data_IF_883267562798
#
_entry.id   IF_883267562798
#
_cell.length_a   1.000
_cell.length_b   1.000
_cell.length_c   1.000
_cell.angle_alpha   90.00
_cell.angle_beta   90.00
_cell.angle_gamma   90.00
#
_symmetry.space_group_name_H-M   'P 1'
#
loop_
_entity.id
_entity.type
_entity.pdbx_description
1 polymer ?
#
# COMPACT_ATOMS: atom_id res chain seq x y z
N UNK A 1 49.54 19.71 -36.04
CA UNK A 1 50.74 18.80 -36.44
C UNK A 1 51.37 18.08 -35.08
N UNK A 2 51.47 16.81 -36.16
CA UNK A 2 52.06 15.24 -35.24
C UNK A 2 51.16 14.42 -34.48
N UNK A 3 50.38 13.99 -35.44
CA UNK A 3 50.30 11.98 -35.94
C UNK A 3 51.61 11.60 -34.99
N UNK A 4 51.44 10.52 -34.40
CA UNK A 4 52.09 9.23 -34.56
C UNK A 4 51.25 8.23 -33.86
N UNK A 5 49.88 6.85 -34.62
CA UNK A 5 51.30 5.60 -35.03
C UNK A 5 51.56 5.44 -34.76
N UNK A 6 51.64 3.76 -33.97
CA UNK A 6 50.90 2.90 -34.69
C UNK A 6 51.57 1.28 -33.76
N UNK A 7 50.28 0.68 -33.95
CA UNK A 7 50.63 -0.61 -34.07
C UNK A 7 51.06 -1.56 -33.27
N UNK A 8 50.40 -3.01 -33.21
CA UNK A 8 50.82 -4.61 -32.92
C UNK A 8 51.16 -5.17 -31.37
N UNK A 9 50.64 -6.27 -31.22
CA UNK A 9 51.00 -7.50 -31.78
C UNK A 9 49.81 -8.38 -31.25
N UNK A 10 49.39 -9.27 -31.73
CA UNK A 10 48.77 -10.69 -31.54
C UNK A 10 49.62 -11.56 -30.46
N UNK A 11 48.39 -12.48 -30.25
CA UNK A 11 49.07 -13.72 -29.27
C UNK A 11 48.05 -14.49 -29.15
N UNK A 12 47.38 -15.89 -29.93
CA UNK A 12 46.52 -16.14 -29.66
C UNK A 12 47.25 -17.72 -29.03
N UNK A 13 46.56 -18.58 -28.21
CA UNK A 13 47.14 -19.68 -27.93
C UNK A 13 45.51 -20.24 -27.76
N UNK A 14 45.71 -21.29 -28.65
CA UNK A 14 44.41 -22.75 -28.77
C UNK A 14 44.87 -23.42 -27.90
N UNK A 15 43.85 -23.79 -27.02
CA UNK A 15 44.74 -24.98 -26.23
C UNK A 15 42.76 -25.98 -25.99
N UNK A 16 43.07 -27.13 -27.65
CA UNK A 16 42.13 -28.20 -27.16
C UNK A 16 42.69 -29.04 -26.36
N UNK A 17 42.10 -29.93 -25.73
CA UNK A 17 42.34 -31.36 -25.18
C UNK A 17 40.23 -32.11 -24.96
N UNK A 18 41.13 -32.76 -25.68
CA UNK A 18 39.99 -34.31 -26.04
C UNK A 18 40.19 -34.79 -25.37
N UNK A 19 39.85 -35.72 -24.71
CA UNK A 19 40.01 -36.96 -23.93
C UNK A 19 38.79 -37.86 -23.56
N UNK A 20 38.59 -38.26 -24.47
CA UNK A 20 38.10 -40.27 -24.81
C UNK A 20 37.19 -41.11 -23.88
N UNK A 21 36.84 -41.31 -24.55
CA UNK A 21 35.87 -42.47 -23.99
C UNK A 21 36.43 -43.85 -23.14
N UNK A 22 36.25 -44.45 -22.68
CA UNK A 22 36.03 -46.14 -22.80
C UNK A 22 35.03 -46.41 -21.59
N UNK A 23 33.73 -46.94 -22.02
CA UNK A 23 34.05 -48.54 -22.40
C UNK A 23 34.03 -49.84 -20.87
N UNK A 24 32.90 -49.72 -21.04
CA UNK A 24 32.80 -51.69 -20.33
C UNK A 24 31.45 -51.70 -19.64
N UNK A 25 31.39 -52.90 -20.50
CA UNK A 25 29.94 -53.93 -21.07
C UNK A 25 29.61 -54.51 -20.05
N UNK A 26 28.25 -54.72 -19.63
CA UNK A 26 27.95 -56.40 -19.70
C UNK A 26 27.38 -57.07 -18.51
N UNK A 27 26.86 -57.53 -18.29
CA UNK A 27 25.69 -58.70 -17.85
C UNK A 27 24.95 -58.67 -16.41
N UNK A 28 23.66 -59.03 -16.21
CA UNK A 28 23.35 -60.10 -16.85
C UNK A 28 21.20 -60.07 -16.38
N UNK A 29 20.76 -60.51 -16.97
CA UNK A 29 19.21 -61.18 -16.60
C UNK A 29 19.26 -62.02 -15.49
N UNK A 30 17.91 -61.55 -14.28
CA UNK A 30 17.28 -62.79 -13.86
C UNK A 30 16.34 -62.34 -13.50
N UNK A 31 15.30 -63.04 -14.48
CA UNK A 31 13.99 -63.15 -13.97
C UNK A 31 13.42 -63.64 -12.61
N UNK A 32 12.82 -62.76 -11.88
CA UNK A 32 11.85 -63.29 -10.89
C UNK A 32 10.62 -62.65 -10.77
N UNK A 33 9.99 -63.40 -11.68
CA UNK A 33 7.86 -62.88 -11.27
C UNK A 33 7.44 -62.92 -10.01
N UNK A 34 7.58 -61.92 -8.82
CA UNK A 34 6.70 -62.18 -7.83
C UNK A 34 5.50 -61.21 -7.94
N UNK A 35 4.02 -61.66 -8.03
CA UNK A 35 2.59 -61.22 -7.72
C UNK A 35 2.70 -60.66 -7.09
N UNK A 36 2.95 -59.36 -6.55
CA UNK A 36 2.65 -58.48 -5.71
C UNK A 36 1.31 -57.85 -6.18
N UNK A 37 0.12 -58.72 -5.62
CA UNK A 37 -1.13 -57.91 -5.57
C UNK A 37 -1.06 -56.48 -4.64
N UNK A 38 -0.79 -55.70 -5.70
CA UNK A 38 -1.20 -54.28 -5.07
C UNK A 38 -2.66 -53.65 -4.56
N UNK A 39 -2.57 -53.81 -3.13
CA UNK A 39 -3.94 -53.05 -2.93
C UNK A 39 -4.06 -51.61 -2.93
N UNK A 40 -4.36 -51.67 -3.97
CA UNK A 40 -4.94 -49.84 -4.42
C UNK A 40 -5.55 -49.22 -3.22
N UNK A 41 -4.53 -48.81 -2.59
CA UNK A 41 -5.24 -47.82 -1.00
C UNK A 41 -5.95 -46.79 -2.05
N UNK A 42 -6.82 -46.27 -1.71
CA UNK A 42 -7.14 -44.59 -2.35
C UNK A 42 -5.81 -43.90 -2.03
N UNK A 43 -5.39 -43.28 -3.74
CA UNK A 43 -4.89 -42.30 -3.69
C UNK A 43 -5.20 -41.05 -2.46
N UNK A 44 -4.82 -41.20 -1.57
CA UNK A 44 -4.69 -39.64 -0.82
C UNK A 44 -3.98 -38.66 -1.69
N UNK A 45 -4.45 -38.29 -2.54
CA UNK A 45 -3.94 -36.60 -2.96
C UNK A 45 -4.06 -35.83 -1.99
N UNK A 46 -2.79 -35.06 -1.53
CA UNK A 46 -3.18 -34.44 -0.47
C UNK A 46 -3.10 -33.15 -1.56
N UNK A 47 -4.27 -33.36 -2.27
CA UNK A 47 -4.79 -32.02 -2.91
C UNK A 47 -4.75 -30.43 -1.65
N UNK A 48 -3.77 -29.90 -2.24
CA UNK A 48 -3.74 -28.80 -2.29
C UNK A 48 -5.21 -28.32 -2.19
N UNK A 49 -5.95 -28.01 -0.84
CA UNK A 49 -7.35 -27.76 -0.98
C UNK A 49 -7.06 -26.41 -1.01
N UNK A 50 -7.21 -25.61 -2.60
CA UNK A 50 -7.30 -24.10 -2.43
C UNK A 50 -7.92 -23.75 -1.42
N UNK A 51 -7.43 -22.79 -0.63
CA UNK A 51 -7.98 -21.66 0.45
C UNK A 51 -8.69 -20.87 -0.23
N UNK A 52 -9.54 -20.84 0.87
CA UNK A 52 -10.48 -19.80 -0.02
C UNK A 52 -10.00 -18.65 -0.45
N UNK A 53 -10.19 -17.63 -1.39
CA UNK A 53 -9.73 -16.23 -1.38
C UNK A 53 -9.57 -15.15 -0.53
N UNK A 54 -8.51 -14.74 0.04
CA UNK A 54 -8.51 -13.66 0.91
C UNK A 54 -9.36 -12.04 0.76
N UNK A 55 -10.88 -11.88 0.82
CA UNK A 55 -11.39 -11.07 -0.06
C UNK A 55 -10.74 -9.39 1.49
N UNK A 56 -10.54 -8.28 0.03
CA UNK A 56 -9.94 -7.71 0.58
C UNK A 56 -11.01 -6.20 0.47
N UNK A 57 -11.04 -5.55 0.93
CA UNK A 57 -12.25 -4.27 0.87
C UNK A 57 -11.06 -2.96 0.40
N UNK A 58 -10.96 -2.44 -0.25
CA UNK A 58 -10.81 -1.33 -0.63
C UNK A 58 -11.51 -0.17 -1.34
N UNK A 59 -11.22 1.10 -0.97
CA UNK A 59 -11.56 2.14 -1.87
C UNK A 59 -10.52 2.97 -2.60
N UNK A 60 -10.57 2.62 -3.53
CA UNK A 60 -9.42 2.74 -4.89
C UNK A 60 -9.20 3.91 -5.39
N UNK A 61 -9.39 4.93 -4.14
CA UNK A 61 -9.62 6.36 -4.79
C UNK A 61 -8.16 7.59 -4.02
N UNK A 62 -7.26 6.63 -2.95
CA UNK A 62 -6.55 7.41 -1.88
C UNK A 62 -5.06 7.28 -2.71
N UNK A 63 -4.48 7.48 -3.69
CA UNK A 63 -3.19 7.19 -4.08
C UNK A 63 -2.15 8.08 -3.34
N UNK A 64 -0.81 7.76 -2.95
CA UNK A 64 -0.21 6.72 -3.44
C UNK A 64 -0.96 5.37 -2.11
N UNK A 65 -1.71 5.31 -1.41
CA UNK A 65 -1.92 4.28 -0.77
C UNK A 65 -2.63 2.94 -1.58
N UNK A 66 -3.72 3.16 -1.98
CA UNK A 66 -4.65 2.41 -2.56
C UNK A 66 -5.62 3.21 -3.35
N UNK A 67 -4.80 3.10 -5.11
CA UNK A 67 -6.17 3.48 -5.92
C UNK A 67 -5.99 2.28 -7.18
N UNK A 68 -7.19 2.67 -7.97
CA UNK A 68 -6.93 2.18 -9.18
C UNK A 68 -6.77 2.80 -10.42
N UNK A 69 -5.88 2.10 -11.31
CA UNK A 69 -5.66 2.83 -12.41
C UNK A 69 -5.61 1.56 -13.42
N UNK A 70 -6.04 2.07 -14.71
CA UNK A 70 -6.26 0.80 -15.89
C UNK A 70 -6.70 -0.40 -15.31
N UNK A 71 -7.95 -0.39 -14.12
CA UNK A 71 -9.08 -1.28 -13.97
C UNK A 71 -7.44 -1.98 -12.97
N UNK A 72 -6.70 -1.60 -12.53
CA UNK A 72 -5.66 -2.17 -11.57
C UNK A 72 -4.93 -1.35 -10.53
N UNK A 73 -5.52 -2.57 -9.30
CA UNK A 73 -5.80 -1.74 -8.16
C UNK A 73 -4.51 -2.19 -7.90
N UNK A 74 -3.95 -0.85 -7.11
CA UNK A 74 -2.37 -0.19 -6.92
C UNK A 74 -2.00 0.31 -5.58
N UNK A 75 -0.67 0.43 -5.07
CA UNK A 75 -0.45 1.35 -3.94
C UNK A 75 0.09 0.75 -3.08
N UNK A 76 0.94 0.98 -2.14
CA UNK A 76 1.52 0.79 -1.03
C UNK A 76 0.52 -0.65 -0.29
N UNK A 77 -0.44 -0.03 -0.25
CA UNK A 77 -2.00 -1.36 0.37
C UNK A 77 -2.09 -2.27 -0.41
N UNK A 78 -2.15 -2.11 -1.91
CA UNK A 78 -1.91 -3.30 -3.12
C UNK A 78 -0.99 -4.14 -2.98
N UNK A 79 0.48 -3.44 -2.91
CA UNK A 79 1.55 -4.53 -2.45
C UNK A 79 1.79 -5.29 -1.74
N UNK A 80 1.10 -4.67 -0.13
CA UNK A 80 0.80 -5.41 1.19
C UNK A 80 -0.02 -6.71 1.28
N UNK A 81 -1.13 -6.04 0.86
CA UNK A 81 -2.04 -7.09 0.59
C UNK A 81 -1.79 -8.90 -0.42
N UNK A 82 -0.80 -8.35 -1.40
CA UNK A 82 -0.66 -9.52 -2.12
C UNK A 82 0.82 -10.35 -2.02
N UNK A 83 1.71 -9.23 -0.96
CA UNK A 83 1.96 -10.39 0.05
C UNK A 83 1.57 -11.41 1.09
N UNK A 84 0.72 -10.60 1.72
CA UNK A 84 -0.32 -10.83 2.37
C UNK A 84 -0.65 -12.69 2.02
N UNK A 85 -1.03 -12.17 0.67
CA UNK A 85 -1.44 -13.46 0.00
C UNK A 85 -0.48 -14.63 -0.23
N UNK A 86 0.61 -14.30 -0.50
CA UNK A 86 1.61 -15.03 -0.52
C UNK A 86 2.14 -15.65 0.47
N UNK A 87 1.91 -15.24 1.86
CA UNK A 87 2.48 -15.43 3.28
C UNK A 87 1.37 -16.35 3.32
N UNK A 88 0.16 -16.09 3.46
CA UNK A 88 -1.16 -16.78 3.69
C UNK A 88 -1.35 -18.40 2.52
N UNK A 89 -0.55 -18.24 1.51
CA UNK A 89 -1.13 -19.13 0.63
C UNK A 89 -2.47 -19.12 0.21
N UNK A 90 -2.74 -17.83 0.19
CA UNK A 90 -4.10 -17.25 -0.34
C UNK A 90 -4.43 -16.66 -1.87
N UNK A 91 -5.09 -16.95 -2.54
CA UNK A 91 -5.43 -15.67 -3.68
C UNK A 91 -5.92 -14.20 -2.79
N UNK A 92 -5.64 -12.94 -3.24
CA UNK A 92 -6.13 -12.24 -2.89
C UNK A 92 -7.26 -11.66 -4.10
N UNK A 93 -8.47 -11.48 -3.32
CA UNK A 93 -9.49 -10.67 -4.19
C UNK A 93 -9.90 -9.31 -3.78
N UNK A 94 -9.48 -8.11 -4.88
CA UNK A 94 -10.00 -6.96 -4.14
C UNK A 94 -11.37 -6.58 -4.32
N UNK A 95 -11.89 -6.40 -3.04
CA UNK A 95 -13.60 -5.92 -3.17
C UNK A 95 -13.94 -4.54 -3.00
N UNK A 96 -14.21 -3.74 -4.37
CA UNK A 96 -14.26 -2.17 -3.92
C UNK A 96 -15.55 -1.89 -3.78
N UNK A 97 -15.18 -0.84 -2.20
CA UNK A 97 -16.73 -0.23 -1.84
C UNK A 97 -16.02 1.51 -1.58
N UNK A 98 -17.22 2.10 -1.58
CA UNK A 98 -17.17 3.43 -0.80
C UNK A 98 -16.43 3.56 0.46
N UNK A 99 -15.36 4.38 0.54
CA UNK A 99 -15.00 4.51 2.32
C UNK A 99 -15.45 4.54 3.35
N UNK A 100 -16.59 5.08 3.14
CA UNK A 100 -17.53 5.03 4.79
C UNK A 100 -18.00 3.81 4.41
N UNK A 101 -18.24 2.64 3.51
CA UNK A 101 -19.01 1.53 3.81
C UNK A 101 -18.40 0.10 4.05
N UNK A 102 -17.08 0.37 3.94
CA UNK A 102 -16.05 -0.19 4.72
C UNK A 102 -15.90 -1.47 5.56
N UNK A 103 -16.33 -0.62 6.64
CA UNK A 103 -16.24 -1.39 7.94
C UNK A 103 -17.88 -2.09 8.07
N UNK A 104 -18.69 -1.52 7.03
CA UNK A 104 -20.37 -2.10 7.12
C UNK A 104 -20.04 -3.49 6.07
N UNK A 105 -19.64 -3.67 5.28
CA UNK A 105 -19.14 -4.56 4.33
C UNK A 105 -18.47 -6.00 5.17
N UNK A 106 -17.43 -5.36 6.36
CA UNK A 106 -16.70 -5.66 7.27
C UNK A 106 -17.52 -7.05 7.89
N UNK A 107 -18.60 -6.08 8.76
CA UNK A 107 -19.19 -6.73 9.81
C UNK A 107 -20.35 -7.58 8.49
N UNK A 108 -20.46 -7.36 7.55
CA UNK A 108 -21.29 -8.19 6.79
C UNK A 108 -21.12 -9.58 6.33
N UNK A 109 -19.70 -9.55 6.83
CA UNK A 109 -19.04 -11.12 6.19
C UNK A 109 -18.39 -10.93 4.29
N UNK A 110 -18.87 -9.37 3.95
CA UNK A 110 -18.54 -9.12 2.46
C UNK A 110 -17.43 -9.40 2.39
N UNK A 111 -16.35 -8.52 2.76
CA UNK A 111 -15.10 -8.64 3.34
C UNK A 111 -14.02 -9.75 4.25
N UNK A 112 -12.88 -9.84 4.26
CA UNK A 112 -12.43 -10.73 5.29
C UNK A 112 -11.77 -9.56 5.89
N UNK A 113 -10.84 -9.14 5.30
CA UNK A 113 -10.08 -7.40 6.08
C UNK A 113 -10.50 -6.27 4.99
N UNK A 114 -10.11 -5.08 5.43
CA UNK A 114 -10.09 -3.69 5.06
C UNK A 114 -8.58 -3.27 5.05
N UNK A 115 -8.27 -3.10 3.77
CA UNK A 115 -6.95 -2.09 3.08
C UNK A 115 -7.04 -1.64 2.66
N UNK A 116 -7.44 -0.34 3.19
CA UNK A 116 -7.68 1.19 2.18
C UNK A 116 -7.26 2.43 3.07
N UNK A 117 -6.21 2.62 3.93
CA UNK A 117 -5.65 3.53 4.73
C UNK A 117 -6.10 3.77 5.80
N UNK A 118 -7.13 2.82 6.91
CA UNK A 118 -8.28 3.17 7.57
C UNK A 118 -7.20 3.55 8.68
N UNK A 119 -7.31 4.87 9.21
CA UNK A 119 -6.24 4.97 10.22
C UNK A 119 -7.35 4.38 11.87
N UNK A 120 -6.76 4.28 12.96
CA UNK A 120 -7.17 3.96 13.78
C UNK A 120 -8.11 4.74 14.66
N UNK A 121 -8.97 4.66 14.89
CA UNK A 121 -9.67 5.27 16.16
C UNK A 121 -10.52 4.33 16.68
N UNK A 122 -10.67 5.21 18.36
CA UNK A 122 -11.96 4.65 19.12
C UNK A 122 -13.13 4.20 18.89
N UNK A 123 -13.96 5.21 18.05
CA UNK A 123 -15.29 4.17 17.69
C UNK A 123 -14.90 3.35 16.32
N UNK A 124 -14.19 3.39 15.33
CA UNK A 124 -13.89 2.05 14.59
C UNK A 124 -13.63 0.94 15.59
N UNK A 125 -12.40 1.20 16.34
CA UNK A 125 -12.78 0.29 17.35
C UNK A 125 -13.33 -0.92 18.05
N UNK A 126 -14.49 -0.06 18.47
CA UNK A 126 -15.76 -0.60 18.75
C UNK A 126 -16.64 -1.48 18.02
N UNK A 127 -16.31 -1.46 16.39
CA UNK A 127 -16.53 -1.90 15.42
C UNK A 127 -16.49 -3.14 14.91
N UNK A 128 -14.77 -3.18 14.81
CA UNK A 128 -13.18 -3.94 14.46
C UNK A 128 -12.34 -4.18 14.90
N UNK A 129 -11.64 -5.08 14.63
CA UNK A 129 -10.33 -5.03 15.25
C UNK A 129 -9.14 -4.63 14.64
N UNK A 130 -7.82 -3.92 14.82
CA UNK A 130 -6.77 -3.78 14.23
C UNK A 130 -5.88 -4.45 14.50
N UNK A 131 -5.18 -4.45 13.63
CA UNK A 131 -4.04 -5.07 13.59
C UNK A 131 -2.63 -3.81 13.94
N UNK A 132 -1.58 -4.62 14.66
CA UNK A 132 -0.34 -3.26 14.69
C UNK A 132 -0.32 -2.50 13.70
N UNK A 133 -0.52 -1.17 13.77
CA UNK A 133 -0.23 0.17 12.50
C UNK A 133 1.00 -0.39 11.65
N UNK A 134 1.12 -0.10 10.26
CA UNK A 134 1.64 -0.48 9.73
C UNK A 134 2.75 1.34 9.01
N UNK A 135 2.21 2.23 9.02
CA UNK A 135 2.52 3.38 9.09
C UNK A 135 1.83 4.63 9.92
N UNK A 136 2.43 5.27 9.75
CA UNK A 136 2.03 6.45 11.18
C UNK A 136 1.94 7.92 9.95
N UNK A 137 1.20 8.43 9.92
CA UNK A 137 0.46 9.94 9.06
C UNK A 137 0.44 11.20 9.93
N UNK A 138 -0.60 12.22 9.38
CA UNK A 138 -0.82 12.54 9.74
C UNK A 138 -1.71 13.62 9.02
N UNK A 139 -2.81 15.02 9.31
CA UNK A 139 -3.42 15.65 8.34
C UNK A 139 -2.26 16.67 7.79
N UNK A 140 -2.64 17.09 6.72
CA UNK A 140 -1.85 18.41 6.19
C UNK A 140 -2.76 19.35 5.57
N UNK A 141 -2.33 20.45 5.14
CA UNK A 141 -3.20 21.11 4.84
C UNK A 141 -2.56 21.55 3.46
N UNK A 142 -3.26 21.86 2.17
CA UNK A 142 -2.83 21.94 0.72
C UNK A 142 -3.42 23.14 1.09
N UNK A 143 -2.38 24.38 -0.20
CA UNK A 143 -3.29 25.85 -0.40
C UNK A 143 -2.53 25.76 -1.58
N UNK A 144 -3.00 27.21 -2.43
CA UNK A 144 -2.42 27.63 -3.82
C UNK A 144 -0.69 27.99 -3.22
N UNK A 145 -0.38 28.20 -4.30
CA UNK A 145 0.76 28.14 -4.38
C UNK A 145 1.05 30.05 -4.34
N UNK A 146 0.02 30.55 -4.89
CA UNK A 146 0.30 31.88 -4.79
C UNK A 146 -0.61 32.51 -3.74
N UNK A 147 -0.87 31.90 -2.76
CA UNK A 147 -1.83 32.08 -1.40
C UNK A 147 -0.92 31.98 -0.22
N UNK A 148 0.59 31.47 -0.61
CA UNK A 148 1.78 31.02 0.54
C UNK A 148 1.93 32.43 1.35
N UNK A 149 2.16 32.95 0.94
CA UNK A 149 2.04 34.55 1.73
C UNK A 149 0.93 35.39 2.93
N UNK A 150 -0.52 34.64 1.99
CA UNK A 150 -1.09 34.99 2.91
C UNK A 150 -1.62 33.92 3.86
N UNK A 151 -1.57 32.20 3.67
CA UNK A 151 -1.79 31.22 4.17
C UNK A 151 -1.30 30.38 4.35
N UNK A 152 0.34 30.39 4.62
CA UNK A 152 1.31 29.61 4.49
C UNK A 152 1.97 29.44 5.84
N UNK A 153 1.41 30.17 6.98
CA UNK A 153 1.35 29.89 8.38
C UNK A 153 0.36 28.74 9.21
N UNK A 154 0.84 27.48 9.41
CA UNK A 154 -0.29 26.89 9.56
C UNK A 154 -1.02 27.35 10.82
N UNK A 155 -0.75 27.99 11.97
CA UNK A 155 -1.66 28.85 12.94
C UNK A 155 -2.78 29.72 12.06
N UNK A 156 -3.09 30.32 11.09
CA UNK A 156 -4.05 30.85 10.35
C UNK A 156 -5.04 30.12 10.16
N UNK A 157 -4.89 28.81 9.80
CA UNK A 157 -6.02 27.76 9.54
C UNK A 157 -7.23 28.00 10.70
N UNK A 158 -7.01 28.27 11.88
CA UNK A 158 -7.71 28.06 12.96
C UNK A 158 -8.49 29.68 13.25
N UNK A 159 -7.97 30.64 12.17
CA UNK A 159 -8.55 32.12 12.15
C UNK A 159 -10.46 31.85 11.70
N UNK A 160 -10.93 32.78 12.37
CA UNK A 160 -12.26 32.83 11.73
C UNK A 160 -12.59 32.89 9.60
N UNK A 161 -13.51 32.62 9.76
CA UNK A 161 -13.87 32.29 8.02
C UNK A 161 -12.91 32.21 7.46
N UNK A 162 -11.76 31.37 7.69
CA UNK A 162 -11.04 30.28 6.55
C UNK A 162 -12.18 29.49 6.10
N UNK A 163 -12.01 28.99 4.88
CA UNK A 163 -12.48 28.39 4.20
C UNK A 163 -12.29 27.13 4.04
N UNK A 164 -12.43 25.99 4.75
CA UNK A 164 -11.71 24.82 4.61
C UNK A 164 -12.61 23.81 4.05
N UNK A 165 -11.77 22.65 3.16
CA UNK A 165 -12.20 22.32 2.58
C UNK A 165 -11.53 20.22 2.80
N UNK A 166 -12.75 19.14 3.26
CA UNK A 166 -12.23 18.30 3.45
C UNK A 166 -12.40 17.06 2.77
N UNK A 167 -12.40 15.87 2.46
CA UNK A 167 -13.02 14.35 1.84
C UNK A 167 -14.45 13.88 2.63
N UNK A 168 -15.22 13.77 2.51
CA UNK A 168 -16.27 13.30 3.34
C UNK A 168 -15.89 11.90 4.24
N UNK A 169 -16.29 11.66 5.31
CA UNK A 169 -15.70 10.60 5.97
C UNK A 169 -14.46 10.52 6.24
N UNK A 170 -13.80 11.20 5.76
CA UNK A 170 -12.05 11.13 6.25
C UNK A 170 -11.63 11.79 7.77
N UNK A 171 -10.57 11.56 7.69
CA UNK A 171 -9.99 12.00 9.25
C UNK A 171 -9.75 13.84 9.19
N UNK A 172 -9.64 14.06 7.65
CA UNK A 172 -9.66 15.75 7.56
C UNK A 172 -10.94 15.90 7.99
N UNK A 173 -11.99 15.81 7.66
CA UNK A 173 -13.72 15.75 8.31
C UNK A 173 -13.68 15.87 10.03
N UNK A 174 -13.07 14.87 10.27
CA UNK A 174 -12.80 14.81 11.85
C UNK A 174 -11.88 15.70 13.10
N UNK A 175 -10.98 16.42 11.95
CA UNK A 175 -10.04 16.99 12.48
C UNK A 175 -10.52 18.71 12.31
N UNK A 176 -11.34 18.78 11.05
CA UNK A 176 -11.82 19.88 10.95
C UNK A 176 -13.40 20.33 11.73
N UNK A 177 -14.16 19.50 12.15
CA UNK A 177 -15.14 19.63 12.68
C UNK A 177 -14.84 19.41 14.55
N UNK A 178 -13.79 18.95 14.49
CA UNK A 178 -13.22 19.21 16.13
C UNK A 178 -12.38 20.62 17.05
N UNK A 179 -11.26 20.91 15.55
CA UNK A 179 -10.49 21.68 15.81
C UNK A 179 -10.46 23.19 15.31
N UNK A 180 -11.12 23.18 14.09
CA UNK A 180 -11.47 24.31 13.52
C UNK A 180 -13.20 24.63 13.25
N UNK A 181 -13.55 25.20 14.76
CA UNK A 181 -14.75 25.49 14.68
C UNK A 181 -15.19 27.00 14.64
N UNK A 182 -14.40 27.64 13.90
CA UNK A 182 -14.36 28.99 13.66
C UNK A 182 -14.24 29.09 12.40
N UNK A 183 -14.03 27.65 11.66
CA UNK A 183 -13.59 28.03 9.95
C UNK A 183 -15.14 27.70 9.20
N UNK A 184 -15.21 28.48 8.08
CA UNK A 184 -16.12 27.68 7.17
C UNK A 184 -15.64 26.22 6.60
N UNK A 185 -16.58 25.46 6.98
CA UNK A 185 -16.39 24.09 6.45
C UNK A 185 -17.00 23.85 5.14
N UNK A 186 -16.33 22.92 4.15
CA UNK A 186 -17.06 22.36 2.85
C UNK A 186 -16.50 21.15 3.06
N UNK A 187 -17.71 19.86 2.77
CA UNK A 187 -17.21 18.77 2.61
C UNK A 187 -17.08 18.45 0.76
N UNK A 188 -16.58 17.62 0.46
CA UNK A 188 -16.42 17.21 -0.95
C UNK A 188 -16.34 15.89 -1.10
N UNK A 189 -17.03 15.19 -2.01
CA UNK A 189 -16.78 13.40 -2.39
C UNK A 189 -15.46 12.94 -2.70
N UNK A 190 -15.06 13.47 -3.16
CA UNK A 190 -13.48 13.27 -3.55
C UNK A 190 -12.37 13.94 -3.68
N UNK A 191 -11.63 13.83 -3.53
CA UNK A 191 -10.47 14.18 -3.37
C UNK A 191 -9.96 15.76 -4.95
N UNK A 192 -10.97 15.42 -5.84
CA UNK A 192 -10.42 15.94 -7.23
C UNK A 192 -11.22 16.57 -7.21
N UNK A 193 -12.42 17.16 -6.40
CA UNK A 193 -13.35 17.78 -6.20
C UNK A 193 -12.92 18.74 -5.21
N UNK A 194 -12.19 18.22 -4.05
CA UNK A 194 -11.84 19.46 -3.11
C UNK A 194 -10.59 20.23 -3.81
N UNK A 195 -9.88 19.24 -4.54
CA UNK A 195 -8.59 19.92 -5.69
C UNK A 195 -9.28 21.34 -6.70
N UNK A 196 -9.87 20.64 -7.37
CA UNK A 196 -10.94 21.75 -8.20
C UNK A 196 -11.15 23.04 -7.45
N UNK A 197 -12.24 22.81 -6.29
CA UNK A 197 -12.56 23.95 -5.64
C UNK A 197 -11.46 24.80 -5.17
N UNK A 198 -10.24 24.23 -4.28
CA UNK A 198 -9.30 25.12 -3.97
C UNK A 198 -8.44 26.00 -5.05
N UNK A 199 -8.31 25.33 -6.37
CA UNK A 199 -7.52 26.05 -7.19
C UNK A 199 -8.84 27.06 -7.74
N UNK A 200 -10.20 26.69 -8.20
CA UNK A 200 -10.64 27.97 -8.17
C UNK A 200 -11.15 28.73 -6.64
N UNK A 201 -9.98 29.32 -5.73
CA UNK A 201 -10.49 30.11 -4.83
C UNK A 201 -11.81 29.90 -4.38
N UNK A 202 -12.43 28.96 -4.42
CA UNK A 202 -13.66 28.58 -3.20
C UNK A 202 -13.27 28.35 -1.78
N UNK A 203 -12.39 27.09 -1.76
CA UNK A 203 -11.38 27.41 -0.28
C UNK A 203 -10.14 27.59 -0.64
N UNK A 204 -9.95 28.07 0.95
CA UNK A 204 -8.16 28.24 0.96
C UNK A 204 -7.44 27.35 1.62
N UNK A 205 -7.62 26.83 2.54
CA UNK A 205 -7.09 25.25 2.54
C UNK A 205 -7.82 23.83 2.03
N UNK A 206 -7.34 23.01 1.61
CA UNK A 206 -7.88 21.37 1.83
C UNK A 206 -6.96 20.47 2.37
N UNK A 207 -7.69 19.70 3.39
CA UNK A 207 -7.02 19.39 4.43
C UNK A 207 -7.14 17.50 4.20
N UNK A 208 -6.10 17.09 4.13
CA UNK A 208 -6.33 15.54 3.89
C UNK A 208 -5.28 15.12 4.12
N UNK A 209 -4.73 13.67 4.51
CA UNK A 209 -3.63 12.92 4.73
C UNK A 209 -2.21 13.35 4.11
N UNK A 210 -1.49 12.83 4.49
CA UNK A 210 0.00 13.60 4.33
C UNK A 210 0.25 12.72 3.29
N UNK A 211 0.28 11.52 2.93
CA UNK A 211 0.36 10.65 1.47
C UNK A 211 -0.55 11.29 0.18
N UNK A 212 -1.64 12.05 0.50
CA UNK A 212 -1.99 12.74 -0.94
C UNK A 212 -1.72 14.28 -1.10
N UNK A 213 -1.39 14.90 -0.07
CA UNK A 213 -0.85 16.15 -0.16
C UNK A 213 0.72 16.13 -0.55
N UNK A 214 1.32 15.05 0.24
CA UNK A 214 2.96 14.85 -0.45
C UNK A 214 2.77 14.26 -2.05
N UNK A 215 2.09 13.85 -2.59
CA UNK A 215 1.88 13.40 -3.87
C UNK A 215 1.46 14.52 -4.37
N UNK A 216 0.11 15.91 -4.57
CA UNK A 216 -0.14 16.51 -5.21
C UNK A 216 0.48 17.72 -5.35
N UNK A 217 1.47 17.99 -4.02
CA UNK A 217 2.82 19.24 -3.76
C UNK A 217 3.76 18.81 -4.51
N UNK A 218 4.28 17.53 -4.47
CA UNK A 218 5.46 16.89 -5.32
C UNK A 218 5.32 16.54 -6.93
N UNK A 219 3.95 17.35 -7.26
CA UNK A 219 3.95 16.55 -8.48
C UNK A 219 4.06 17.92 -9.61
N UNK A 220 4.93 17.28 -10.56
CA UNK A 220 5.53 18.89 -11.29
C UNK A 220 4.81 19.32 -12.43
N UNK A 221 3.21 18.69 -12.33
CA UNK A 221 2.41 19.52 -12.86
C UNK A 221 1.20 20.50 -12.10
N UNK A 222 1.43 20.23 -10.81
CA UNK A 222 0.70 20.76 -9.83
C UNK A 222 1.54 21.74 -8.82
N UNK A 223 2.12 22.60 -9.68
CA UNK A 223 3.10 23.52 -9.37
C UNK A 223 2.22 25.08 -8.86
N UNK A 224 0.96 24.78 -8.80
CA UNK A 224 0.31 25.99 -8.51
C UNK A 224 -0.62 25.31 -6.80
N UNK A 225 -0.04 24.31 -6.56
CA UNK A 225 -0.34 23.74 -5.12
C UNK A 225 1.13 23.40 -4.45
N UNK A 226 0.51 23.76 -2.75
CA UNK A 226 1.64 23.92 -2.05
C UNK A 226 1.25 23.51 -0.80
N UNK A 227 2.13 22.16 -0.15
CA UNK A 227 1.89 21.79 0.76
C UNK A 227 2.60 22.35 2.31
N UNK A 228 1.70 22.29 3.34
CA UNK A 228 1.81 23.13 5.11
C UNK A 228 2.21 22.09 5.57
N UNK A 229 3.42 21.25 5.77
CA UNK A 229 4.34 20.07 5.78
C UNK A 229 4.30 19.84 7.37
N UNK A 230 3.89 21.01 7.99
CA UNK A 230 3.70 20.70 9.42
C UNK A 230 2.28 19.91 9.97
N UNK A 231 2.14 18.87 10.50
CA UNK A 231 1.19 17.80 10.73
C UNK A 231 0.52 18.52 11.50
N UNK A 232 -1.27 18.42 11.53
CA UNK A 232 -2.03 18.86 12.17
C UNK A 232 -2.61 17.90 13.50
N UNK A 233 -2.76 16.58 12.78
CA UNK A 233 -2.73 15.42 13.31
C UNK A 233 -1.65 14.69 13.56
N UNK A 234 -1.70 13.53 14.36
CA UNK A 234 -1.06 12.07 14.37
C UNK A 234 -1.72 10.77 14.56
N UNK A 235 -1.95 10.11 13.69
CA UNK A 235 -2.73 9.05 12.98
C UNK A 235 -1.42 7.93 12.77
N UNK A 236 -2.60 6.17 12.81
CA UNK A 236 -2.21 5.23 12.52
C UNK A 236 -2.94 4.88 11.75
N UNK A 237 -2.31 4.16 10.49
CA UNK A 237 -3.21 3.31 9.74
C UNK A 237 -2.57 2.16 9.85
N UNK A 238 -3.77 1.25 10.07
CA UNK A 238 -3.87 -0.38 10.15
C UNK A 238 -4.76 -1.01 9.30
N UNK A 239 -4.55 -2.27 9.52
CA UNK A 239 -5.84 -3.25 8.36
C UNK A 239 -6.88 -3.41 9.84
N UNK A 240 -8.04 -3.67 9.59
CA UNK A 240 -8.99 -4.12 9.88
C UNK A 240 -9.80 -5.53 10.10
N UNK A 241 -9.98 -5.90 10.58
CA UNK A 241 -10.63 -7.40 10.83
C UNK A 241 -11.92 -7.22 11.45
N UNK A 242 -12.88 -8.12 11.31
CA UNK A 242 -14.27 -8.37 12.23
C UNK A 242 -13.95 -8.76 13.84
N UNK A 243 -14.44 -8.21 14.50
CA UNK A 243 -13.79 -8.59 15.99
C UNK A 243 -14.02 -9.74 16.20
N UNK A 244 -14.50 -10.81 15.77
CA UNK A 244 -14.13 -12.06 15.93
C UNK A 244 -13.10 -12.72 15.54
N UNK A 245 -12.91 -12.30 14.37
CA UNK A 245 -11.68 -13.21 13.61
C UNK A 245 -10.88 -13.14 14.36
N UNK A 246 -10.03 -13.34 15.50
CA UNK A 246 -8.92 -12.99 16.16
C UNK A 246 -7.89 -14.27 15.66
N UNK A 247 -8.06 -14.85 14.75
CA UNK A 247 -7.13 -15.98 13.71
C UNK A 247 -5.96 -15.58 12.80
N UNK A 248 -7.20 -14.47 11.89
CA UNK A 248 -6.79 -14.31 11.04
C UNK A 248 -5.95 -12.46 11.55
N UNK A 249 -6.30 -11.62 12.31
CA UNK A 249 -5.23 -10.49 13.28
C UNK A 249 -4.42 -11.28 13.66
N UNK A 250 -4.06 -12.47 14.54
CA UNK A 250 -2.91 -13.01 14.63
C UNK A 250 -2.25 -12.97 13.66
N UNK A 251 -2.46 -13.80 12.48
CA UNK A 251 -2.06 -14.15 11.53
C UNK A 251 -1.36 -12.82 10.84
N UNK A 252 -2.19 -11.56 10.49
CA UNK A 252 -1.58 -10.40 9.89
C UNK A 252 -0.76 -9.99 10.88
N UNK A 253 -0.81 -9.96 11.94
CA UNK A 253 0.09 -9.07 13.10
C UNK A 253 1.57 -9.55 13.22
N UNK A 254 1.45 -11.35 13.10
CA UNK A 254 3.00 -12.14 13.01
C UNK A 254 3.37 -11.55 12.00
N UNK A 255 2.50 -11.43 10.92
CA UNK A 255 3.58 -11.10 9.72
C UNK A 255 3.57 -9.81 9.54
N UNK A 256 2.79 -8.77 9.98
CA UNK A 256 3.73 -7.12 10.24
C UNK A 256 5.21 -7.04 11.16
N UNK A 257 4.71 -7.68 12.13
CA UNK A 257 5.88 -7.56 12.73
C UNK A 257 7.24 -8.47 12.44
N UNK A 258 7.11 -9.58 11.57
CA UNK A 258 8.08 -9.80 10.65
C UNK A 258 8.45 -8.77 9.28
N UNK A 259 7.55 -8.17 8.76
CA UNK A 259 8.23 -7.78 7.64
C UNK A 259 8.55 -6.40 8.36
N UNK A 260 8.51 -5.63 9.25
CA UNK A 260 8.68 -4.59 9.79
C UNK A 260 10.41 -4.46 10.76
N UNK A 261 10.42 -5.93 10.88
CA UNK A 261 11.68 -6.51 11.47
C UNK A 261 12.95 -6.22 10.45
N UNK A 262 12.81 -6.76 9.35
CA UNK A 262 12.91 -7.23 7.93
C UNK A 262 13.30 -5.82 7.29
N UNK A 263 12.93 -4.87 7.00
CA UNK A 263 12.55 -3.25 6.81
C UNK A 263 11.59 -2.97 5.43
N UNK A 264 11.06 -4.33 4.85
CA UNK A 264 10.17 -4.73 4.11
C UNK A 264 8.72 -3.66 4.00
N UNK A 265 8.21 -3.38 5.12
CA UNK A 265 7.19 -2.09 4.99
C UNK A 265 7.88 -0.73 4.93
N UNK A 266 8.89 -0.53 5.15
CA UNK A 266 9.76 0.87 5.02
C UNK A 266 10.13 0.83 3.38
N UNK A 267 10.35 -0.03 3.07
CA UNK A 267 11.01 -0.65 1.15
C UNK A 267 9.51 0.00 0.43
N UNK A 268 8.36 -0.65 0.64
CA UNK A 268 7.27 -0.55 0.04
C UNK A 268 6.87 1.00 -0.27
N UNK A 269 6.72 1.62 1.36
CA UNK A 269 6.51 2.74 1.53
C UNK A 269 7.30 3.60 0.81
N UNK A 270 8.74 3.63 1.03
CA UNK A 270 9.83 4.45 0.34
C UNK A 270 9.70 4.49 -1.47
N UNK A 271 9.10 3.33 -1.96
CA UNK A 271 8.92 3.13 -3.61
C UNK A 271 7.65 3.99 -4.18
N UNK A 272 6.50 4.00 -3.19
CA UNK A 272 5.31 5.16 -3.51
C UNK A 272 5.44 6.20 -2.97
N UNK A 273 6.28 6.51 -1.72
CA UNK A 273 6.92 8.21 -1.24
C UNK A 273 7.82 8.64 -0.81
N UNK A 274 8.70 8.57 -2.18
CA UNK A 274 10.43 8.58 -2.21
C UNK A 274 10.56 9.91 -1.53
N UNK A 275 9.54 10.61 -0.24
CA UNK A 275 10.18 11.53 -0.03
C UNK A 275 9.59 11.47 1.56
N UNK A 276 11.29 11.38 2.26
CA UNK A 276 11.59 11.38 3.79
C UNK A 276 10.94 12.97 4.46
N UNK A 277 9.86 13.10 4.82
CA UNK A 277 9.60 14.00 5.29
C UNK A 277 9.64 13.32 7.62
N UNK A 278 11.16 13.53 7.66
CA UNK A 278 11.28 13.23 9.11
C UNK A 278 10.50 14.38 10.02
N UNK A 279 9.44 13.70 10.83
CA UNK A 279 8.23 14.54 11.73
C UNK A 279 8.91 14.79 13.09
N UNK A 280 9.20 15.88 13.00
CA UNK A 280 9.99 16.19 14.50
C UNK A 280 9.28 16.60 15.65
#
# INVERSE_FOLDING_TARGET
MKKVDDSRSRGGIQGKSTIQAAGLRVFVLILLASAWTACAGPDGGIGNAERSPLRVGVSPNYPPVIFENDGEILGIEADLARIVGDALGRRIDFERYPFPELIDALERGEIDVVMSGLSITPERAKRVRFTKPYMQIGQLALIRSSDIARFGRIHLIRRSGARVGYERGSMGERFVASRLTRSRSFAFDDVDAGIRSLRAGRIDYFIHDAPTVWRLAGDPTSRDLQGLYRPLTEEHLAWAVRLDDTTLLTLLDTTLAHWKREGLIEAIVDRWIPIRVTLH
#
